data_IF_162282303007
#
_entry.id   IF_162282303007
#
_cell.length_a   1.000
_cell.length_b   1.000
_cell.length_c   1.000
_cell.angle_alpha   90.00
_cell.angle_beta   90.00
_cell.angle_gamma   90.00
#
_symmetry.space_group_name_H-M   'P 1'
#
loop_
_entity.id
_entity.type
_entity.pdbx_description
1 polymer ?
#
# COMPACT_ATOMS: atom_id res chain seq x y z
N UNK A 1 27.57 6.03 42.70
CA UNK A 1 28.53 6.87 41.53
C UNK A 1 28.76 6.28 40.29
N UNK A 2 27.51 6.06 39.52
CA UNK A 2 27.60 5.45 38.05
C UNK A 2 28.70 6.48 37.17
N UNK A 3 29.91 5.50 37.22
CA UNK A 3 30.50 6.57 35.90
C UNK A 3 29.97 6.11 34.94
N UNK A 4 30.14 7.37 34.18
CA UNK A 4 30.64 7.47 32.03
C UNK A 4 30.32 6.22 31.54
N UNK A 5 28.84 5.78 30.97
CA UNK A 5 28.85 5.70 29.52
C UNK A 5 29.32 6.57 28.74
N UNK A 6 30.26 6.59 27.88
CA UNK A 6 30.94 7.49 26.59
C UNK A 6 29.68 7.59 25.65
N UNK A 7 29.20 9.01 25.29
CA UNK A 7 27.95 9.49 24.81
C UNK A 7 28.33 8.83 23.30
N UNK A 8 28.79 8.33 23.12
CA UNK A 8 29.75 8.03 21.23
C UNK A 8 29.66 6.80 20.78
N UNK A 9 28.50 5.85 21.56
CA UNK A 9 27.83 4.62 20.94
C UNK A 9 26.73 4.60 20.39
N UNK A 10 27.41 5.44 18.84
CA UNK A 10 26.19 5.54 17.77
C UNK A 10 25.79 4.00 17.20
N UNK A 11 24.58 3.88 17.65
CA UNK A 11 24.12 2.30 16.99
C UNK A 11 24.18 2.30 15.33
N UNK A 12 24.50 1.90 14.40
CA UNK A 12 24.41 2.54 12.85
C UNK A 12 23.21 2.20 12.66
N UNK A 13 21.51 1.92 13.38
CA UNK A 13 20.30 1.87 12.84
C UNK A 13 20.15 3.46 13.87
N UNK A 14 20.74 4.07 14.53
CA UNK A 14 20.41 5.81 15.03
C UNK A 14 20.84 6.67 13.64
N UNK A 15 22.02 6.37 12.66
CA UNK A 15 22.57 7.23 11.88
C UNK A 15 21.26 7.33 10.70
N UNK A 16 20.11 6.68 10.41
CA UNK A 16 18.93 7.73 9.58
C UNK A 16 18.29 8.66 10.52
N UNK A 17 17.85 8.41 11.40
CA UNK A 17 16.98 9.37 12.26
C UNK A 17 18.15 10.43 12.72
N UNK A 18 19.43 10.55 13.00
CA UNK A 18 20.08 11.68 13.21
C UNK A 18 20.27 12.31 11.80
N UNK A 19 20.11 11.68 10.79
CA UNK A 19 20.38 12.77 9.43
C UNK A 19 18.54 13.59 8.76
N UNK A 20 17.46 12.88 9.27
CA UNK A 20 16.26 13.30 9.58
C UNK A 20 16.13 14.58 9.91
N UNK A 21 17.33 15.03 10.88
CA UNK A 21 17.46 16.37 11.15
C UNK A 21 17.04 16.56 13.24
N UNK A 22 16.96 17.60 13.73
CA UNK A 22 15.93 17.70 14.78
C UNK A 22 14.61 17.10 15.39
N UNK A 23 15.04 15.95 16.26
CA UNK A 23 13.54 15.38 16.62
C UNK A 23 12.59 16.50 17.14
N UNK A 24 11.05 16.21 16.07
CA UNK A 24 10.56 17.07 16.44
C UNK A 24 9.28 16.69 17.88
N UNK A 25 9.83 15.66 18.54
CA UNK A 25 8.99 14.88 19.95
C UNK A 25 9.78 15.76 20.61
N UNK A 26 9.20 15.99 21.55
CA UNK A 26 9.43 16.54 22.84
C UNK A 26 9.61 15.64 24.20
N UNK A 27 9.19 14.28 23.97
CA UNK A 27 8.84 13.49 25.00
C UNK A 27 10.52 12.84 25.33
N UNK A 28 10.96 12.35 26.21
CA UNK A 28 11.65 11.47 27.05
C UNK A 28 11.54 10.05 26.21
N UNK A 29 10.61 9.45 25.77
CA UNK A 29 10.71 8.10 25.12
C UNK A 29 11.57 7.77 24.16
N UNK A 30 12.46 6.77 23.80
CA UNK A 30 13.48 6.00 23.01
C UNK A 30 12.93 6.38 21.81
N UNK A 31 13.44 6.38 21.05
CA UNK A 31 13.82 6.40 19.65
C UNK A 31 13.24 5.26 19.03
N UNK A 32 12.99 5.25 18.27
CA UNK A 32 12.37 4.08 17.10
C UNK A 32 13.89 3.37 16.83
N UNK A 33 15.02 3.82 17.02
CA UNK A 33 16.46 3.42 16.35
C UNK A 33 16.63 2.65 17.94
N UNK A 34 16.64 3.33 18.84
CA UNK A 34 16.91 2.50 20.21
C UNK A 34 16.31 1.49 20.52
N UNK A 35 14.75 1.25 20.22
CA UNK A 35 14.19 0.33 20.26
C UNK A 35 14.85 -0.86 19.57
N UNK A 36 15.08 -0.79 18.25
CA UNK A 36 15.60 -1.71 17.22
C UNK A 36 16.87 -2.14 17.74
N UNK A 37 17.60 -1.30 18.28
CA UNK A 37 19.12 -1.23 18.47
C UNK A 37 19.10 -2.38 19.63
N UNK A 38 18.19 -2.16 20.93
CA UNK A 38 18.05 -2.95 21.72
C UNK A 38 17.50 -4.60 21.82
N UNK A 39 16.87 -4.16 20.68
CA UNK A 39 16.31 -5.69 20.04
C UNK A 39 17.29 -6.66 19.74
N UNK A 40 18.16 -5.76 18.33
CA UNK A 40 19.19 -6.69 17.80
C UNK A 40 20.69 -6.67 18.86
N UNK A 41 20.80 -6.06 19.53
CA UNK A 41 21.57 -6.02 21.11
C UNK A 41 21.80 -7.68 21.50
N UNK A 42 20.61 -7.84 22.12
CA UNK A 42 20.08 -8.85 22.28
C UNK A 42 19.99 -10.59 22.31
N UNK A 43 19.50 -10.28 20.74
CA UNK A 43 19.49 -11.20 19.96
C UNK A 43 20.84 -11.89 19.40
N UNK A 44 21.55 -10.50 18.92
CA UNK A 44 23.15 -10.90 18.62
C UNK A 44 23.76 -11.64 20.11
N UNK A 45 23.80 -11.07 21.13
CA UNK A 45 24.50 -11.61 21.89
C UNK A 45 24.11 -12.92 22.39
N UNK A 46 22.50 -13.48 22.33
CA UNK A 46 21.85 -14.32 22.82
C UNK A 46 22.79 -15.67 21.37
N UNK A 47 22.36 -15.36 20.08
CA UNK A 47 22.73 -16.06 18.85
C UNK A 47 24.46 -16.65 19.20
N UNK A 48 25.16 -15.86 19.39
CA UNK A 48 26.95 -15.29 19.71
C UNK A 48 27.21 -16.25 20.86
N UNK A 49 26.39 -15.89 22.07
CA UNK A 49 26.56 -16.91 23.22
C UNK A 49 26.98 -18.34 22.91
N UNK A 50 25.18 -18.56 22.06
CA UNK A 50 24.75 -20.23 22.30
C UNK A 50 26.12 -20.91 21.35
N UNK A 51 26.51 -19.89 20.10
CA UNK A 51 27.27 -20.61 19.12
C UNK A 51 28.61 -20.55 19.86
N UNK A 52 29.04 -19.71 20.55
CA UNK A 52 30.05 -19.94 20.73
C UNK A 52 30.04 -21.12 22.49
N UNK A 53 28.93 -21.40 23.06
CA UNK A 53 29.29 -22.24 23.72
C UNK A 53 29.04 -23.59 23.59
N UNK A 54 28.59 -23.87 22.54
CA UNK A 54 28.28 -25.02 21.61
C UNK A 54 29.59 -25.85 20.84
N UNK A 55 29.88 -25.00 20.31
CA UNK A 55 31.60 -25.02 19.53
C UNK A 55 32.59 -25.23 20.48
N UNK A 56 32.53 -24.71 22.21
CA UNK A 56 33.46 -24.73 22.85
C UNK A 56 33.43 -26.03 23.33
N UNK A 57 32.22 -26.78 23.34
CA UNK A 57 31.72 -28.00 24.21
C UNK A 57 31.98 -29.24 22.75
N UNK A 58 32.34 -29.05 21.97
CA UNK A 58 32.43 -30.25 20.79
C UNK A 58 33.25 -29.88 20.19
N UNK A 59 34.10 -29.01 19.99
CA UNK A 59 35.25 -29.11 19.06
C UNK A 59 36.65 -28.68 19.42
N UNK A 60 38.13 -29.57 19.06
CA UNK A 60 39.12 -29.15 19.78
C UNK A 60 39.75 -27.83 18.95
N UNK A 61 40.31 -26.74 19.57
CA UNK A 61 41.20 -25.25 19.37
C UNK A 61 41.65 -25.67 17.88
N UNK A 62 42.20 -26.72 17.62
CA UNK A 62 42.71 -26.71 16.31
C UNK A 62 42.06 -26.61 15.56
N UNK A 63 40.97 -27.22 15.28
CA UNK A 63 39.80 -27.53 14.50
C UNK A 63 38.90 -25.99 14.08
N UNK A 64 38.65 -25.22 15.19
CA UNK A 64 39.01 -23.53 15.18
C UNK A 64 39.60 -22.93 14.31
N UNK A 65 40.61 -23.14 14.34
CA UNK A 65 42.28 -22.31 13.45
C UNK A 65 42.04 -23.09 12.21
N UNK A 66 40.84 -23.96 11.67
CA UNK A 66 41.31 -24.47 10.27
C UNK A 66 39.92 -24.34 9.95
N UNK A 67 38.84 -24.04 10.65
CA UNK A 67 37.11 -23.48 10.11
C UNK A 67 37.59 -22.76 8.86
N UNK A 68 38.03 -22.80 7.82
CA UNK A 68 37.84 -21.92 7.08
C UNK A 68 36.59 -21.38 6.71
N UNK A 69 36.59 -20.21 6.17
CA UNK A 69 35.22 -18.96 6.26
C UNK A 69 33.95 -19.86 6.60
N UNK A 70 33.57 -20.30 7.45
CA UNK A 70 31.81 -21.01 7.17
C UNK A 70 31.34 -19.13 7.31
N UNK A 71 31.09 -18.87 5.96
CA UNK A 71 29.81 -17.96 6.02
C UNK A 71 28.69 -18.66 5.75
N UNK A 72 28.23 -17.90 6.98
CA UNK A 72 26.48 -18.53 7.25
C UNK A 72 25.94 -17.62 5.90
N UNK A 73 26.04 -18.64 4.81
CA UNK A 73 25.15 -18.60 4.28
C UNK A 73 23.66 -18.38 4.69
N UNK A 74 23.39 -17.03 5.32
CA UNK A 74 21.58 -16.83 5.62
C UNK A 74 21.05 -17.38 4.20
N UNK A 75 20.68 -18.41 3.77
CA UNK A 75 19.97 -18.54 2.72
C UNK A 75 18.86 -17.84 2.54
N UNK A 76 19.14 -16.68 1.09
CA UNK A 76 17.68 -16.45 1.48
C UNK A 76 16.46 -16.62 1.41
N UNK A 77 15.29 -16.36 1.90
CA UNK A 77 14.35 -17.07 1.79
C UNK A 77 13.25 -17.25 0.67
N UNK A 78 13.81 -16.37 -0.11
CA UNK A 78 13.44 -16.01 -1.79
C UNK A 78 14.32 -17.13 -2.65
N UNK A 79 13.86 -17.47 -3.34
CA UNK A 79 14.26 -18.10 -4.45
C UNK A 79 14.44 -17.61 -5.94
N UNK A 80 14.76 -16.46 -6.28
CA UNK A 80 14.80 -15.58 -7.22
C UNK A 80 15.92 -14.77 -6.66
N UNK A 81 17.00 -14.21 -7.79
CA UNK A 81 18.34 -13.09 -7.28
C UNK A 81 17.44 -11.83 -7.30
N UNK A 82 17.95 -10.96 -6.33
CA UNK A 82 17.66 -9.57 -5.95
C UNK A 82 18.20 -8.46 -7.34
N UNK A 83 17.21 -7.91 -7.43
CA UNK A 83 17.06 -6.87 -8.26
C UNK A 83 18.13 -5.59 -8.25
N UNK A 84 18.80 -5.23 -9.19
CA UNK A 84 19.50 -4.17 -9.41
C UNK A 84 18.73 -2.86 -8.91
N UNK A 85 18.95 -1.63 -8.77
CA UNK A 85 18.21 -0.74 -8.25
C UNK A 85 18.45 0.44 -9.56
N UNK A 86 17.60 0.83 -9.91
CA UNK A 86 17.76 1.57 -11.09
C UNK A 86 16.45 2.72 -11.61
N UNK A 87 16.36 3.49 -12.26
CA UNK A 87 15.47 4.58 -12.61
C UNK A 87 15.43 4.53 -14.23
N UNK A 88 14.19 3.86 -14.61
CA UNK A 88 13.89 3.95 -16.03
C UNK A 88 12.23 4.01 -15.93
N UNK A 89 11.52 3.56 -17.38
CA UNK A 89 10.08 3.51 -17.85
C UNK A 89 9.93 2.25 -17.16
N UNK A 90 10.31 0.79 -16.76
CA UNK A 90 10.40 -0.27 -16.87
C UNK A 90 9.94 -1.10 -15.89
N UNK A 91 9.00 -1.85 -15.57
CA UNK A 91 8.41 -2.84 -14.48
C UNK A 91 9.52 -3.75 -14.52
N UNK A 92 10.37 -3.70 -13.66
CA UNK A 92 11.27 -4.87 -13.92
C UNK A 92 11.17 -6.13 -13.02
N UNK A 93 11.44 -7.62 -13.22
CA UNK A 93 11.09 -8.57 -12.00
C UNK A 93 12.45 -9.67 -12.39
N UNK A 94 12.51 -10.11 -11.90
CA UNK A 94 13.31 -10.91 -11.06
C UNK A 94 13.25 -12.35 -12.74
N UNK A 95 14.75 -13.42 -12.92
CA UNK A 95 14.57 -13.76 -14.15
C UNK A 95 13.65 -15.07 -13.81
N UNK A 96 13.00 -15.32 -14.63
CA UNK A 96 11.65 -16.29 -14.85
C UNK A 96 10.23 -16.22 -14.01
N UNK A 97 10.08 -14.91 -13.92
CA UNK A 97 9.03 -13.95 -13.66
C UNK A 97 8.29 -13.21 -14.05
N UNK A 98 7.19 -13.04 -15.21
CA UNK A 98 6.53 -11.91 -15.62
C UNK A 98 5.41 -10.95 -14.70
N UNK A 99 5.21 -10.32 -15.38
CA UNK A 99 4.08 -9.26 -14.74
C UNK A 99 2.83 -8.79 -16.07
N UNK A 100 2.01 -9.10 -15.53
CA UNK A 100 0.88 -8.52 -16.17
C UNK A 100 0.24 -7.15 -15.86
N UNK A 101 -0.45 -6.56 -16.43
CA UNK A 101 -1.72 -5.42 -16.38
C UNK A 101 -2.89 -6.13 -15.95
N UNK A 102 -3.58 -6.16 -15.07
CA UNK A 102 -5.03 -6.66 -14.82
C UNK A 102 -6.21 -5.78 -15.24
N UNK A 103 -5.79 -4.51 -14.28
CA UNK A 103 -6.44 -3.31 -14.44
C UNK A 103 -5.51 -1.66 -14.44
N UNK A 104 -6.42 -1.41 -15.26
CA UNK A 104 -6.03 0.14 -15.19
C UNK A 104 -7.08 1.22 -14.80
N UNK A 105 -6.53 2.51 -14.35
CA UNK A 105 -7.63 3.44 -14.46
C UNK A 105 -8.05 3.74 -15.82
N UNK A 106 -10.04 3.53 -15.50
CA UNK A 106 -10.92 3.95 -16.66
C UNK A 106 -11.15 2.42 -17.23
N UNK A 107 -10.02 1.13 -16.99
CA UNK A 107 -10.39 0.01 -17.73
C UNK A 107 -12.39 -0.61 -16.89
N UNK A 108 -13.23 -1.03 -18.06
CA UNK A 108 -14.05 -0.88 -17.98
C UNK A 108 -14.96 -2.33 -16.80
N UNK A 109 -15.89 -2.03 -15.99
CA UNK A 109 -15.97 -3.05 -14.77
C UNK A 109 -17.44 -3.67 -15.75
N UNK A 110 -18.08 -3.42 -15.89
CA UNK A 110 -19.78 -3.90 -16.13
C UNK A 110 -19.39 -4.34 -17.71
N UNK A 111 -20.12 -5.01 -18.33
CA UNK A 111 -20.69 -5.55 -19.46
C UNK A 111 -20.62 -4.76 -20.38
N UNK A 112 -21.55 -3.31 -19.73
CA UNK A 112 -21.78 -2.29 -20.73
C UNK A 112 -21.12 -0.82 -20.04
N UNK A 113 -19.97 -1.44 -19.32
CA UNK A 113 -19.03 -0.08 -19.39
C UNK A 113 -19.08 0.78 -20.19
N UNK A 114 -18.76 1.84 -20.35
CA UNK A 114 -18.01 2.38 -22.13
C UNK A 114 -16.59 2.56 -21.35
N UNK A 115 -16.16 2.26 -22.67
CA UNK A 115 -14.25 2.29 -23.02
C UNK A 115 -14.11 3.49 -22.50
N UNK A 116 -13.03 3.55 -21.85
CA UNK A 116 -11.97 4.53 -21.34
C UNK A 116 -11.74 5.73 -22.51
N UNK A 117 -12.26 6.76 -22.81
CA UNK A 117 -11.87 7.84 -23.62
C UNK A 117 -10.36 9.10 -22.47
N UNK A 118 -9.46 9.27 -22.64
CA UNK A 118 -9.27 10.31 -21.74
C UNK A 118 -9.51 11.88 -21.84
N UNK A 119 -9.84 11.71 -23.41
CA UNK A 119 -10.25 13.09 -24.05
C UNK A 119 -12.15 13.60 -23.65
N UNK A 120 -12.89 12.48 -23.45
CA UNK A 120 -14.33 12.31 -22.95
C UNK A 120 -14.64 11.77 -22.11
N UNK A 121 -14.22 11.96 -21.06
CA UNK A 121 -14.17 11.79 -19.61
C UNK A 121 -15.67 12.34 -18.85
N UNK A 122 -16.64 11.49 -18.13
CA UNK A 122 -17.45 12.25 -17.32
C UNK A 122 -17.45 11.45 -16.29
N UNK A 123 -18.44 11.87 -14.80
CA UNK A 123 -18.48 11.55 -13.59
C UNK A 123 -19.35 10.28 -14.01
N UNK A 124 -20.29 10.01 -14.64
CA UNK A 124 -21.23 8.77 -15.04
C UNK A 124 -20.29 7.75 -15.95
N UNK A 125 -19.68 7.95 -16.60
CA UNK A 125 -18.32 6.57 -17.29
C UNK A 125 -17.97 6.62 -16.26
N UNK A 126 -16.79 7.49 -15.61
CA UNK A 126 -16.28 6.97 -14.34
C UNK A 126 -16.85 6.22 -13.13
N UNK A 127 -18.27 6.31 -13.14
CA UNK A 127 -18.64 5.34 -12.08
C UNK A 127 -18.54 3.93 -12.21
N UNK A 128 -18.35 3.51 -13.80
CA UNK A 128 -18.47 2.38 -14.17
C UNK A 128 -17.65 1.85 -14.51
N UNK A 129 -16.19 2.53 -14.35
CA UNK A 129 -14.70 2.09 -14.90
C UNK A 129 -14.21 1.93 -13.86
N UNK A 130 -13.15 1.56 -13.69
CA UNK A 130 -11.89 1.43 -12.37
C UNK A 130 -11.26 2.64 -11.75
N UNK A 131 -11.12 2.98 -10.82
CA UNK A 131 -10.71 4.25 -9.88
C UNK A 131 -9.20 4.73 -10.02
N UNK A 132 -8.78 5.86 -9.94
CA UNK A 132 -7.31 6.36 -10.42
C UNK A 132 -6.73 6.14 -9.08
N UNK A 133 -5.65 5.98 -9.13
CA UNK A 133 -4.37 5.71 -8.08
C UNK A 133 -5.01 4.32 -7.11
N UNK A 134 -4.99 3.39 -7.81
CA UNK A 134 -5.37 2.22 -6.91
C UNK A 134 -4.08 1.66 -5.70
N UNK A 135 -4.29 1.76 -4.53
CA UNK A 135 -3.77 1.49 -3.36
C UNK A 135 -3.87 0.28 -2.98
N UNK A 136 -4.70 0.26 -1.57
CA UNK A 136 -4.83 -1.70 -1.15
C UNK A 136 -5.36 -2.13 -2.32
N UNK A 137 -4.86 -3.17 -2.14
CA UNK A 137 -5.32 -4.72 -3.32
C UNK A 137 -5.40 -5.99 -2.39
N UNK A 138 -6.77 -6.18 -2.15
CA UNK A 138 -7.41 -7.22 -1.47
C UNK A 138 -8.17 -9.07 -2.29
N UNK A 139 -7.87 -9.27 -2.02
CA UNK A 139 -8.21 -11.08 -2.62
C UNK A 139 -9.35 -11.95 -1.69
N UNK A 140 -10.84 -11.41 -2.14
CA UNK A 140 -11.81 -12.26 -1.23
C UNK A 140 -12.27 -13.78 -1.88
N UNK A 141 -11.85 -15.35 -1.89
CA UNK A 141 -12.28 -16.56 -2.66
C UNK A 141 -13.40 -16.20 -2.51
N UNK A 142 -13.90 -16.61 -4.28
CA UNK A 142 -15.68 -17.39 -4.41
C UNK A 142 -15.92 -18.62 -3.97
N UNK A 143 -16.45 -18.87 -3.12
CA UNK A 143 -16.30 -20.91 -2.79
C UNK A 143 -14.88 -21.36 -2.33
N UNK A 144 -14.14 -20.62 -1.75
CA UNK A 144 -13.15 -20.84 -1.39
C UNK A 144 -11.90 -21.01 -2.25
N UNK A 145 -12.14 -20.50 -4.10
CA UNK A 145 -11.05 -20.98 -4.71
C UNK A 145 -9.71 -19.70 -4.69
N UNK A 146 -8.89 -20.43 -5.25
CA UNK A 146 -7.42 -19.48 -5.01
C UNK A 146 -7.21 -18.94 -6.20
N UNK A 147 -8.34 -19.23 -7.47
CA UNK A 147 -8.28 -18.79 -8.81
C UNK A 147 -9.17 -18.12 -9.52
N UNK A 148 -10.62 -17.94 -8.60
CA UNK A 148 -11.81 -17.29 -8.50
C UNK A 148 -12.64 -16.70 -7.58
N UNK A 149 -12.11 -15.09 -7.18
CA UNK A 149 -12.45 -14.31 -6.46
C UNK A 149 -13.09 -13.00 -6.66
N UNK A 150 -13.83 -12.14 -5.74
CA UNK A 150 -13.38 -11.00 -6.32
C UNK A 150 -11.90 -9.99 -5.22
N UNK A 151 -11.69 -9.10 -6.18
CA UNK A 151 -10.57 -8.26 -5.86
C UNK A 151 -11.14 -6.94 -5.28
N UNK A 152 -10.92 -6.35 -4.23
CA UNK A 152 -11.34 -5.53 -3.60
C UNK A 152 -9.71 -4.28 -3.65
N UNK A 153 -10.06 -3.07 -4.04
CA UNK A 153 -9.01 -2.25 -4.55
C UNK A 153 -9.68 -0.83 -4.17
N UNK A 154 -8.67 -0.31 -3.43
CA UNK A 154 -8.87 1.29 -3.05
C UNK A 154 -8.51 2.18 -4.19
N UNK A 155 -9.04 3.19 -4.31
CA UNK A 155 -8.98 4.49 -5.25
C UNK A 155 -8.07 5.79 -4.31
N UNK A 156 -7.35 6.13 -3.95
CA UNK A 156 -6.72 6.95 -2.86
C UNK A 156 -7.12 8.39 -3.44
N UNK A 157 -6.95 8.97 -4.36
CA UNK A 157 -6.42 10.24 -5.19
C UNK A 157 -6.21 10.32 -6.41
N UNK A 158 -6.23 11.72 -6.62
CA UNK A 158 -6.26 12.07 -7.98
C UNK A 158 -4.89 13.00 -8.32
N UNK A 159 -4.94 13.33 -10.00
CA UNK A 159 -3.50 13.98 -10.39
C UNK A 159 -4.66 14.62 -11.19
N UNK A 160 -5.43 15.98 -11.18
CA UNK A 160 -6.08 16.21 -11.95
C UNK A 160 -5.07 17.02 -13.49
N UNK A 161 -3.91 17.20 -13.48
CA UNK A 161 -2.74 17.97 -14.60
C UNK A 161 -2.64 16.32 -15.38
N UNK A 162 -2.35 15.03 -15.03
CA UNK A 162 -2.58 14.28 -15.44
C UNK A 162 -3.79 13.51 -16.21
N UNK A 163 -5.11 13.90 -15.70
CA UNK A 163 -6.46 13.42 -16.16
C UNK A 163 -7.00 13.94 -17.04
N UNK A 164 -6.67 15.79 -17.56
CA UNK A 164 -7.38 16.70 -18.16
C UNK A 164 -6.84 17.47 -18.91
N UNK A 165 -6.78 17.00 -20.43
CA UNK A 165 -5.87 17.85 -21.32
C UNK A 165 -6.04 19.65 -21.31
N UNK A 166 -5.42 20.44 -21.18
CA UNK A 166 -5.38 21.80 -21.44
C UNK A 166 -5.39 22.69 -19.64
N UNK A 167 -5.52 21.60 -19.08
CA UNK A 167 -5.24 21.99 -17.39
C UNK A 167 -4.17 22.75 -16.97
N UNK A 168 -2.93 22.59 -17.31
CA UNK A 168 -2.05 22.74 -17.30
C UNK A 168 -1.38 23.55 -18.53
N UNK A 169 -0.89 24.83 -18.26
CA UNK A 169 0.17 25.89 -19.31
C UNK A 169 1.10 26.05 -18.57
N UNK A 170 2.34 26.26 -19.56
CA UNK A 170 3.51 26.80 -19.17
C UNK A 170 3.42 28.18 -19.22
N UNK A 171 3.90 29.14 -18.32
CA UNK A 171 3.69 30.26 -17.77
C UNK A 171 5.25 30.63 -17.40
N UNK A 172 6.27 31.62 -18.36
CA UNK A 172 7.39 32.09 -17.84
C UNK A 172 8.14 30.81 -17.44
N UNK A 173 8.36 28.92 -18.38
CA UNK A 173 9.04 28.33 -17.37
C UNK A 173 8.00 27.65 -16.57
N UNK A 174 7.36 27.66 -15.73
CA UNK A 174 7.05 27.01 -14.66
C UNK A 174 5.51 26.79 -14.99
N UNK A 175 5.29 25.54 -14.75
CA UNK A 175 3.83 24.77 -15.02
C UNK A 175 2.63 25.58 -13.62
N UNK A 176 1.64 25.90 -14.11
CA UNK A 176 0.61 26.74 -13.80
C UNK A 176 -0.89 25.47 -14.44
N UNK A 177 -1.83 25.31 -13.18
CA UNK A 177 -2.80 24.57 -13.16
C UNK A 177 -4.09 25.51 -13.14
N UNK A 178 -4.52 25.33 -14.23
CA UNK A 178 -6.32 26.29 -14.14
C UNK A 178 -7.10 25.77 -12.90
N UNK A 179 -7.90 26.68 -12.71
CA UNK A 179 -8.80 25.61 -11.55
C UNK A 179 -9.66 24.67 -12.52
N UNK A 180 -10.74 23.57 -11.76
CA UNK A 180 -11.38 22.90 -12.34
C UNK A 180 -12.86 23.02 -12.34
N UNK A 181 -13.52 23.04 -13.90
CA UNK A 181 -14.93 23.25 -13.59
C UNK A 181 -15.08 21.96 -12.76
N UNK A 182 -16.71 22.63 -12.81
CA UNK A 182 -17.71 21.42 -11.42
C UNK A 182 -17.41 19.92 -12.56
N UNK A 183 -17.40 19.91 -13.74
CA UNK A 183 -17.45 18.40 -14.15
C UNK A 183 -16.02 17.63 -14.16
N UNK A 184 -15.15 18.40 -14.23
CA UNK A 184 -13.39 18.11 -13.59
C UNK A 184 -13.96 17.34 -12.21
N UNK A 185 -14.50 18.30 -11.14
CA UNK A 185 -14.37 17.79 -10.20
C UNK A 185 -15.24 16.70 -9.98
N UNK A 186 -16.20 16.69 -10.35
CA UNK A 186 -17.67 15.26 -10.03
C UNK A 186 -16.73 14.33 -11.15
N UNK A 187 -16.18 14.25 -11.93
CA UNK A 187 -15.37 13.46 -12.32
C UNK A 187 -13.90 13.01 -11.22
N UNK A 188 -13.23 13.75 -10.72
CA UNK A 188 -12.70 13.13 -9.74
C UNK A 188 -12.98 12.93 -8.81
N UNK A 189 -14.23 13.12 -7.72
CA UNK A 189 -14.82 12.74 -6.60
C UNK A 189 -15.41 11.34 -6.95
N UNK A 190 -15.53 10.91 -8.53
CA UNK A 190 -16.45 9.78 -8.79
C UNK A 190 -15.14 8.76 -8.97
N UNK A 191 -13.37 9.24 -8.92
CA UNK A 191 -12.76 8.21 -9.30
C UNK A 191 -12.29 7.82 -8.16
N UNK A 192 -12.05 8.65 -6.80
CA UNK A 192 -12.31 8.02 -5.53
C UNK A 192 -12.80 6.77 -4.97
N UNK A 193 -12.40 6.44 -4.22
CA UNK A 193 -13.46 5.27 -3.15
C UNK A 193 -12.72 3.61 -3.45
N UNK A 194 -13.90 3.00 -3.85
CA UNK A 194 -13.17 1.76 -3.86
C UNK A 194 -14.08 1.02 -5.18
N UNK A 195 -13.31 -0.09 -5.84
CA UNK A 195 -13.09 -0.91 -6.90
C UNK A 195 -13.52 -2.31 -6.04
N UNK A 196 -15.02 -3.23 -6.23
CA UNK A 196 -14.87 -4.46 -5.90
C UNK A 196 -15.52 -4.99 -7.93
N UNK A 197 -14.47 -6.21 -7.36
CA UNK A 197 -14.53 -6.70 -8.80
C UNK A 197 -14.24 -8.32 -8.98
N UNK A 198 -15.19 -8.76 -9.46
CA UNK A 198 -14.78 -10.66 -10.02
C UNK A 198 -13.86 -10.89 -11.16
N UNK A 199 -12.62 -11.33 -10.68
CA UNK A 199 -11.44 -12.11 -11.07
C UNK A 199 -11.63 -13.24 -11.23
N UNK A 200 -11.19 -13.94 -12.54
CA UNK A 200 -10.61 -15.14 -12.76
C UNK A 200 -9.49 -16.03 -13.30
N UNK A 201 -8.07 -16.43 -13.11
CA UNK A 201 -7.34 -16.84 -13.83
C UNK A 201 -7.96 -17.80 -14.89
N UNK A 202 -7.73 -17.34 -15.76
CA UNK A 202 -7.37 -18.48 -16.90
C UNK A 202 -6.78 -18.66 -17.23
N UNK A 203 -6.09 -20.18 -17.88
CA UNK A 203 -4.73 -20.09 -18.86
C UNK A 203 -3.72 -19.73 -18.23
N UNK A 204 -3.80 -19.71 -16.71
CA UNK A 204 -1.97 -18.90 -16.18
C UNK A 204 -2.47 -17.66 -16.14
N UNK A 205 -3.35 -16.79 -16.43
CA UNK A 205 -3.54 -15.17 -16.63
C UNK A 205 -5.12 -14.99 -16.12
N UNK A 206 -4.40 -13.90 -15.14
CA UNK A 206 -5.80 -13.37 -14.38
C UNK A 206 -6.60 -12.31 -15.28
N UNK A 207 -8.02 -12.74 -15.53
CA UNK A 207 -9.25 -11.92 -15.79
C UNK A 207 -10.21 -11.52 -14.89
N UNK A 208 -10.53 -10.37 -15.62
CA UNK A 208 -12.03 -9.79 -15.16
C UNK A 208 -12.94 -10.12 -15.63
N UNK A 209 -13.71 -10.65 -14.79
CA UNK A 209 -15.36 -11.37 -15.37
C UNK A 209 -16.33 -9.83 -15.32
N UNK A 210 -16.58 -9.18 -16.14
CA UNK A 210 -17.30 -8.25 -16.54
C UNK A 210 -18.74 -8.39 -16.22
N UNK A 211 -19.48 -9.14 -16.25
CA UNK A 211 -20.93 -10.07 -16.18
C UNK A 211 -20.72 -10.23 -14.55
N UNK A 212 -19.84 -10.25 -13.87
CA UNK A 212 -19.84 -10.92 -12.35
C UNK A 212 -20.77 -9.73 -11.63
N UNK A 213 -22.13 -10.50 -11.12
CA UNK A 213 -22.91 -9.96 -10.27
C UNK A 213 -22.68 -9.08 -9.16
N UNK A 214 -21.07 -9.59 -8.30
CA UNK A 214 -20.74 -8.84 -7.62
C UNK A 214 -20.10 -7.01 -7.79
N UNK A 215 -19.73 -7.21 -8.57
CA UNK A 215 -18.90 -5.77 -9.76
C UNK A 215 -19.86 -4.77 -9.07
N UNK A 216 -19.10 -3.78 -8.22
CA UNK A 216 -19.38 -2.55 -7.80
C UNK A 216 -18.29 -1.39 -7.37
N UNK A 217 -18.89 -0.21 -7.79
CA UNK A 217 -18.14 1.16 -7.56
C UNK A 217 -18.39 1.60 -6.65
N UNK A 218 -17.55 1.94 -5.16
CA UNK A 218 -18.03 2.61 -4.13
C UNK A 218 -17.39 4.06 -4.54
N UNK A 219 -17.95 5.17 -4.02
CA UNK A 219 -17.45 6.30 -4.94
C UNK A 219 -17.52 7.70 -3.36
N UNK A 220 -16.95 8.74 -3.71
CA UNK A 220 -17.48 9.65 -2.51
C UNK A 220 -18.92 10.15 -3.10
N UNK A 221 -19.80 9.81 -3.73
CA UNK A 221 -21.16 9.67 -3.60
C UNK A 221 -21.79 8.81 -3.38
N UNK A 222 -21.56 7.11 -2.63
CA UNK A 222 -21.99 6.40 -2.55
C UNK A 222 -22.68 6.91 -0.75
N UNK A 223 -23.88 6.25 -0.53
CA UNK A 223 -24.82 6.61 0.81
C UNK A 223 -24.01 5.49 1.64
N UNK A 224 -23.40 5.13 2.88
CA UNK A 224 -22.58 4.20 3.30
C UNK A 224 -23.65 4.76 4.87
N UNK A 225 -23.98 3.19 5.45
CA UNK A 225 -24.46 3.66 7.05
C UNK A 225 -23.27 4.08 8.18
N UNK A 226 -23.62 4.86 8.78
CA UNK A 226 -22.45 5.11 10.14
C UNK A 226 -23.25 4.55 11.24
N UNK A 227 -22.19 3.65 11.73
CA UNK A 227 -22.52 2.56 12.88
C UNK A 227 -21.51 2.83 13.92
N UNK A 228 -21.71 1.95 15.42
CA UNK A 228 -21.18 2.19 16.08
C UNK A 228 -21.39 3.66 17.38
N UNK A 229 -20.27 3.56 17.98
CA UNK A 229 -20.52 4.49 19.62
C UNK A 229 -20.92 6.21 18.80
N UNK A 230 -20.55 6.48 17.69
CA UNK A 230 -20.98 8.08 17.31
C UNK A 230 -21.91 8.03 16.33
N UNK A 231 -22.88 7.03 15.98
CA UNK A 231 -23.87 7.25 15.01
C UNK A 231 -24.71 7.92 15.89
N UNK A 232 -25.78 9.04 15.91
CA UNK A 232 -26.66 9.59 15.82
C UNK A 232 -26.14 10.47 17.29
N UNK A 233 -24.65 10.84 16.83
CA UNK A 233 -24.49 11.84 17.76
C UNK A 233 -24.07 13.46 17.08
N UNK A 234 -24.57 14.70 18.30
CA UNK A 234 -25.09 15.66 17.70
C UNK A 234 -23.37 16.17 16.40
N UNK A 235 -22.55 15.56 17.23
CA UNK A 235 -21.36 16.07 15.89
C UNK A 235 -21.08 15.34 14.36
N UNK A 236 -22.03 14.04 14.53
CA UNK A 236 -22.23 14.09 12.74
C UNK A 236 -23.81 14.22 12.00
N UNK A 237 -24.25 14.94 12.75
CA UNK A 237 -25.91 15.31 12.09
C UNK A 237 -25.11 16.78 11.64
N UNK A 238 -25.41 16.70 10.09
CA UNK A 238 -25.42 17.31 9.16
C UNK A 238 -26.79 17.82 8.09
N UNK A 239 -26.99 19.46 7.42
CA UNK A 239 -28.13 19.46 7.15
C UNK A 239 -28.31 18.35 5.78
N UNK A 240 -27.85 17.48 5.56
CA UNK A 240 -28.13 16.61 4.29
C UNK A 240 -28.48 15.09 5.06
N UNK A 241 -28.22 14.94 6.40
CA UNK A 241 -28.10 13.99 7.34
C UNK A 241 -28.36 14.69 8.93
N UNK A 242 -29.85 14.94 9.32
CA UNK A 242 -30.21 15.23 10.88
C UNK A 242 -30.30 14.62 11.25
N UNK A 243 -30.20 13.06 10.72
CA UNK A 243 -30.18 11.54 12.29
C UNK A 243 -29.02 11.48 12.53
N UNK A 244 -27.92 11.87 11.41
CA UNK A 244 -26.56 11.16 11.91
C UNK A 244 -25.87 10.02 11.97
N UNK A 245 -27.04 9.34 11.47
CA UNK A 245 -26.72 7.80 10.94
C UNK A 245 -26.44 7.34 9.35
N UNK A 246 -26.28 8.59 8.46
CA UNK A 246 -25.61 8.16 7.42
C UNK A 246 -24.54 9.02 6.68
N UNK A 247 -23.55 8.98 5.93
CA UNK A 247 -22.43 9.89 5.52
C UNK A 247 -22.81 9.50 3.58
N UNK A 248 -21.91 10.62 2.88
CA UNK A 248 -22.15 10.46 1.59
C UNK A 248 -20.54 9.97 0.94
N UNK A 249 -19.99 8.71 0.80
CA UNK A 249 -19.11 9.28 0.29
C UNK A 249 -18.22 7.99 1.16
N UNK A 250 -16.71 8.00 0.34
CA UNK A 250 -15.35 7.74 0.59
C UNK A 250 -14.62 8.18 -0.06
N UNK A 251 -13.14 9.05 0.70
CA UNK A 251 -12.50 9.20 -0.02
C UNK A 251 -10.87 9.39 0.38
N UNK A 252 -9.66 9.46 -0.07
CA UNK A 252 -8.55 8.89 0.40
C UNK A 252 -8.46 7.59 1.10
N UNK A 253 -9.07 6.69 0.15
CA UNK A 253 -8.66 5.21 0.80
C UNK A 253 -7.52 4.72 0.60
N UNK A 254 -6.67 4.80 1.18
CA UNK A 254 -5.24 4.68 1.55
C UNK A 254 -4.77 3.19 1.44
N UNK A 255 -4.57 2.66 2.29
CA UNK A 255 -4.23 0.86 2.77
C UNK A 255 -5.90 0.45 2.76
N UNK A 256 -5.63 -0.67 3.44
CA UNK A 256 -6.96 -1.66 3.58
C UNK A 256 -6.39 -3.22 4.22
N UNK A 257 -7.93 -3.88 4.41
CA UNK A 257 -7.57 -5.48 4.95
C UNK A 257 -8.99 -6.11 4.52
N UNK A 258 -8.57 -7.56 4.39
CA UNK A 258 -10.12 -8.07 4.20
C UNK A 258 -9.53 -9.02 5.71
N UNK A 259 -11.11 -8.86 6.06
CA UNK A 259 -11.04 -9.68 7.60
C UNK A 259 -11.09 -11.41 7.44
N UNK A 260 -10.98 -11.47 8.75
CA UNK A 260 -11.30 -13.27 8.36
C UNK A 260 -12.36 -14.21 8.16
N UNK A 261 -13.67 -12.91 8.30
CA UNK A 261 -15.05 -12.91 7.97
C UNK A 261 -15.47 -12.79 6.95
N UNK A 262 -14.88 -12.40 5.96
CA UNK A 262 -14.74 -11.99 4.41
C UNK A 262 -15.51 -10.52 3.56
N UNK A 263 -14.90 -9.35 4.93
CA UNK A 263 -15.16 -8.11 4.82
C UNK A 263 -14.06 -7.28 4.31
N UNK A 264 -13.91 -6.22 3.47
CA UNK A 264 -12.89 -5.56 3.16
C UNK A 264 -13.12 -3.68 3.92
N UNK A 265 -12.30 -3.66 4.28
CA UNK A 265 -11.78 -2.59 5.17
C UNK A 265 -11.03 -1.27 4.85
#
# INVERSE_FOLDING_TARGET
MTEHRSPDAHFRTSLPEENDGPGANPTDNRTMGEIIAARFSRRGFLKGSLAVSAIAATVSPLALITADNARAAEGSAFAFDELEAGIDDKHHVAPGYDADVLLRWGDPLFADSPEFDPTKQSAKAQARQFGYNNDYVGYIPIDGSAEHGLLVVNHEYTNPHLMFSGLVTIVDGKAKQAPLSKEQVDVEMTAHGGTIVEIRKVSGKWQVVRDGKLNRRITSNTEIALSGPVAGHDRVKTSADPSGTKVIGTVNNCAGGVTPWGTYV
#
